data_IF_354558250840
#
_entry.id   IF_354558250840
#
_cell.length_a   1.000
_cell.length_b   1.000
_cell.length_c   1.000
_cell.angle_alpha   90.00
_cell.angle_beta   90.00
_cell.angle_gamma   90.00
#
_symmetry.space_group_name_H-M   'P 1'
#
loop_
_entity.id
_entity.type
_entity.pdbx_description
1 polymer ?
#
# COMPACT_ATOMS: atom_id res chain seq x y z
N UNK A 1 -6.77 -34.76 22.81
CA UNK A 1 -5.84 -34.46 22.93
C UNK A 1 -5.14 -34.44 20.87
N UNK A 2 -5.03 -33.23 20.87
CA UNK A 2 -5.08 -32.85 19.55
C UNK A 2 -3.90 -33.51 18.50
N UNK A 3 -4.62 -34.56 17.64
CA UNK A 3 -3.43 -35.09 17.29
C UNK A 3 -2.27 -34.33 16.64
N UNK A 4 -2.97 -33.26 15.67
CA UNK A 4 -2.11 -32.79 14.66
C UNK A 4 -0.87 -31.47 15.64
N UNK A 5 -1.52 -30.73 16.66
CA UNK A 5 -0.70 -29.82 17.16
C UNK A 5 -1.32 -28.46 16.53
N UNK A 6 -1.06 -27.28 17.16
CA UNK A 6 -1.40 -26.09 16.85
C UNK A 6 -0.51 -25.56 16.93
N UNK A 7 -0.93 -24.20 16.09
CA UNK A 7 -0.11 -23.10 15.92
C UNK A 7 -0.22 -21.44 15.53
N UNK A 8 0.52 -20.90 15.38
CA UNK A 8 0.38 -19.43 14.98
C UNK A 8 2.40 -19.22 14.40
N UNK A 9 2.09 -17.58 14.24
CA UNK A 9 3.11 -17.15 13.36
C UNK A 9 4.27 -17.37 14.58
N UNK A 10 4.12 -17.57 15.26
CA UNK A 10 5.35 -17.69 16.67
C UNK A 10 5.60 -18.67 17.23
N UNK A 11 4.62 -19.49 17.38
CA UNK A 11 4.19 -20.97 18.06
C UNK A 11 4.28 -22.02 16.56
N UNK A 12 5.55 -23.08 17.34
CA UNK A 12 5.98 -23.97 16.31
C UNK A 12 5.69 -25.55 16.86
N UNK A 13 4.38 -25.75 17.11
CA UNK A 13 3.99 -26.66 17.85
C UNK A 13 2.95 -28.10 16.99
N UNK A 14 3.43 -27.96 15.23
CA UNK A 14 2.57 -28.59 14.35
C UNK A 14 3.40 -29.96 14.35
N UNK A 15 2.59 -31.41 14.85
CA UNK A 15 2.89 -32.61 14.86
C UNK A 15 3.68 -33.11 13.37
N UNK A 16 4.89 -33.87 13.25
CA UNK A 16 5.30 -34.52 12.30
C UNK A 16 4.22 -34.67 11.29
N UNK A 17 4.37 -34.51 9.71
CA UNK A 17 3.20 -34.83 8.72
C UNK A 17 2.23 -33.02 8.66
N UNK A 18 2.69 -31.95 9.50
CA UNK A 18 1.61 -30.94 9.50
C UNK A 18 2.31 -30.01 9.24
N UNK A 19 1.72 -29.01 8.78
CA UNK A 19 1.82 -27.90 8.52
C UNK A 19 1.00 -26.68 9.24
N UNK A 20 1.95 -25.41 9.50
CA UNK A 20 0.79 -24.20 10.18
C UNK A 20 0.14 -23.37 9.09
N UNK A 21 -1.07 -23.25 8.66
CA UNK A 21 -1.82 -22.63 7.59
C UNK A 21 -1.96 -20.97 7.83
N UNK A 22 -1.74 -20.91 9.42
CA UNK A 22 -1.64 -19.44 9.45
C UNK A 22 -0.50 -18.58 9.54
N UNK A 23 -0.19 -17.45 9.19
CA UNK A 23 1.05 -16.43 9.30
C UNK A 23 0.57 -15.30 10.58
N UNK A 24 -0.83 -15.40 10.77
CA UNK A 24 -1.27 -14.65 12.11
C UNK A 24 -0.92 -15.41 13.78
N UNK A 25 -0.89 -14.26 14.32
CA UNK A 25 -1.48 -14.68 15.79
C UNK A 25 -2.18 -15.30 16.82
N UNK A 26 -3.39 -15.63 15.80
CA UNK A 26 -4.15 -16.50 16.27
C UNK A 26 -3.74 -18.11 16.05
N UNK A 27 -4.30 -18.46 17.19
CA UNK A 27 -3.82 -20.04 17.20
C UNK A 27 -5.26 -20.71 16.12
N UNK A 28 -4.11 -21.61 15.86
CA UNK A 28 -5.19 -22.97 14.57
C UNK A 28 -4.28 -24.05 14.95
N UNK A 29 -5.33 -24.76 14.41
CA UNK A 29 -4.81 -26.48 14.42
C UNK A 29 -3.83 -26.50 13.22
N UNK A 30 -3.10 -27.37 13.20
CA UNK A 30 -1.96 -27.76 12.36
C UNK A 30 -2.76 -28.72 11.33
N UNK A 31 -2.70 -28.45 9.65
CA UNK A 31 -3.89 -29.23 8.71
C UNK A 31 -2.39 -30.21 8.01
N UNK A 32 -2.92 -31.40 7.43
CA UNK A 32 -2.17 -32.46 6.80
C UNK A 32 -1.07 -31.31 5.68
N UNK A 33 0.22 -32.29 5.44
CA UNK A 33 1.40 -31.48 4.51
C UNK A 33 0.44 -31.65 2.99
N UNK A 34 1.01 -31.10 2.24
CA UNK A 34 0.58 -30.98 0.44
C UNK A 34 -0.67 -30.29 0.48
N UNK A 35 -1.34 -29.91 1.49
CA UNK A 35 -2.79 -28.90 1.09
C UNK A 35 -2.36 -27.80 0.84
N UNK A 36 -2.38 -26.83 -0.14
CA UNK A 36 -2.58 -25.59 -0.58
C UNK A 36 -1.52 -25.04 0.05
N UNK A 37 -0.58 -25.30 0.10
CA UNK A 37 0.65 -24.58 0.84
C UNK A 37 1.44 -23.95 0.27
N UNK A 38 1.51 -22.35 0.94
CA UNK A 38 2.52 -21.48 0.09
C UNK A 38 3.45 -21.74 0.32
N UNK A 39 4.37 -20.39 -0.35
CA UNK A 39 5.67 -20.23 -0.12
C UNK A 39 6.19 -19.34 0.94
N UNK A 40 6.68 -19.75 1.60
CA UNK A 40 6.96 -19.69 2.99
C UNK A 40 6.97 -20.48 4.00
N UNK A 41 5.53 -21.39 3.90
CA UNK A 41 5.03 -22.52 5.09
C UNK A 41 6.05 -23.34 4.71
N UNK A 42 6.07 -24.45 5.55
CA UNK A 42 6.74 -25.90 5.39
C UNK A 42 6.00 -26.38 6.27
N UNK A 43 6.15 -27.85 6.11
CA UNK A 43 6.09 -29.12 6.62
C UNK A 43 6.86 -29.28 7.70
N UNK A 44 6.46 -29.97 9.22
CA UNK A 44 6.96 -30.39 9.96
C UNK A 44 7.38 -32.15 9.80
N UNK A 45 8.84 -31.74 9.50
CA UNK A 45 9.67 -33.31 9.34
C UNK A 45 9.71 -34.11 10.48
N UNK A 46 9.80 -33.54 11.50
CA UNK A 46 9.48 -33.90 13.20
C UNK A 46 8.58 -32.98 13.69
N UNK A 47 8.40 -33.31 14.91
CA UNK A 47 7.59 -32.60 15.98
C UNK A 47 8.33 -31.27 16.52
N UNK A 48 7.12 -30.25 16.15
CA UNK A 48 7.94 -28.92 16.64
C UNK A 48 9.07 -28.17 16.05
N UNK A 49 9.24 -28.98 14.68
CA UNK A 49 10.28 -28.61 14.03
C UNK A 49 9.78 -28.04 12.67
N UNK A 50 9.81 -27.20 12.34
CA UNK A 50 9.39 -26.73 10.56
C UNK A 50 10.42 -26.56 9.62
N UNK A 51 10.54 -27.52 8.56
CA UNK A 51 11.36 -26.77 7.47
C UNK A 51 10.62 -25.95 6.52
N UNK A 52 10.89 -24.82 6.35
CA UNK A 52 10.16 -23.89 5.91
C UNK A 52 10.45 -24.13 3.85
N UNK A 53 9.84 -23.97 3.21
CA UNK A 53 9.37 -24.21 1.94
C UNK A 53 9.58 -25.78 1.98
N UNK A 54 9.41 -26.76 2.79
CA UNK A 54 9.16 -27.86 2.39
C UNK A 54 7.59 -28.32 2.14
N UNK A 55 7.57 -28.94 0.94
CA UNK A 55 6.25 -29.63 0.48
C UNK A 55 6.62 -31.23 1.26
N UNK A 56 7.10 -31.81 1.14
CA UNK A 56 6.74 -32.99 1.47
C UNK A 56 8.24 -34.01 2.56
N UNK A 57 7.90 -34.26 3.43
CA UNK A 57 8.95 -35.11 4.10
C UNK A 57 9.59 -36.42 3.75
N UNK A 58 10.35 -36.48 3.77
CA UNK A 58 11.16 -38.21 4.13
C UNK A 58 11.90 -38.89 5.52
N UNK A 59 11.16 -39.26 6.10
CA UNK A 59 11.75 -39.45 7.76
C UNK A 59 11.41 -38.05 8.15
N UNK A 60 13.06 -37.59 8.72
CA UNK A 60 12.88 -35.96 9.45
C UNK A 60 13.51 -34.92 8.99
N UNK A 61 13.47 -35.53 7.26
CA UNK A 61 13.97 -35.20 6.34
C UNK A 61 13.09 -34.34 5.11
N UNK A 62 13.46 -33.21 4.97
CA UNK A 62 12.34 -32.64 3.35
C UNK A 62 12.64 -33.48 2.47
N UNK A 63 11.97 -34.19 1.53
CA UNK A 63 11.84 -34.94 0.13
C UNK A 63 11.48 -34.04 -1.10
N UNK A 64 10.62 -32.98 -1.20
CA UNK A 64 10.22 -32.14 -2.45
C UNK A 64 10.39 -30.93 -1.27
N UNK A 65 10.14 -29.56 -2.14
CA UNK A 65 10.03 -28.32 -1.46
C UNK A 65 8.96 -28.07 -2.74
N UNK A 66 8.35 -26.87 -2.10
CA UNK A 66 7.18 -25.84 -2.47
C UNK A 66 8.10 -25.19 -3.82
N UNK A 67 6.84 -24.57 -4.91
CA UNK A 67 7.76 -23.43 -6.05
C UNK A 67 8.28 -22.58 -5.45
N UNK A 68 9.23 -21.91 -5.95
CA UNK A 68 9.92 -20.91 -5.78
C UNK A 68 11.19 -21.18 -4.33
N UNK A 69 11.37 -22.63 -4.12
CA UNK A 69 12.71 -23.41 -3.46
C UNK A 69 13.19 -24.53 -4.39
N UNK A 70 14.64 -25.07 -3.90
CA UNK A 70 14.90 -26.02 -4.52
C UNK A 70 15.72 -26.98 -3.52
N UNK A 71 15.65 -28.40 -3.61
CA UNK A 71 16.41 -29.11 -2.85
C UNK A 71 17.61 -28.76 -2.59
N UNK A 72 18.35 -28.99 -1.44
CA UNK A 72 19.56 -28.83 -1.01
C UNK A 72 20.12 -29.46 0.44
N UNK A 73 20.50 -30.54 0.38
CA UNK A 73 21.39 -31.30 1.45
C UNK A 73 19.94 -31.86 2.07
N UNK A 74 18.85 -31.88 2.30
CA UNK A 74 17.83 -32.03 2.42
C UNK A 74 16.77 -30.78 3.47
N UNK A 75 17.09 -29.66 2.67
CA UNK A 75 16.44 -28.30 3.30
C UNK A 75 16.14 -27.92 2.12
N UNK A 76 14.87 -26.52 1.79
CA UNK A 76 14.49 -26.02 1.08
C UNK A 76 15.57 -24.75 0.31
N UNK A 77 16.42 -24.92 -0.37
CA UNK A 77 16.90 -23.06 -0.89
C UNK A 77 16.19 -22.43 -1.45
N UNK A 78 16.07 -21.40 -0.71
CA UNK A 78 15.23 -19.97 -2.07
C UNK A 78 15.59 -20.00 -3.67
N UNK A 79 14.97 -20.13 -4.21
CA UNK A 79 15.17 -19.07 -5.45
C UNK A 79 15.41 -17.80 -5.54
N UNK A 80 16.41 -17.46 -6.75
CA UNK A 80 16.49 -16.17 -7.23
C UNK A 80 14.75 -15.34 -6.66
N UNK A 81 14.96 -13.94 -6.65
CA UNK A 81 13.28 -13.53 -6.21
C UNK A 81 12.83 -13.65 -7.65
N UNK A 82 11.26 -14.11 -7.23
CA UNK A 82 10.47 -13.75 -9.08
C UNK A 82 10.62 -15.22 -9.41
N UNK A 83 11.94 -16.13 -9.01
CA UNK A 83 11.93 -17.53 -10.10
C UNK A 83 10.76 -18.32 -9.34
N UNK A 84 9.96 -19.43 -9.82
CA UNK A 84 9.30 -20.35 -9.16
C UNK A 84 10.27 -21.68 -9.30
N UNK A 85 11.23 -21.92 -10.14
CA UNK A 85 11.76 -23.41 -10.72
C UNK A 85 12.93 -22.81 -10.81
N UNK A 86 14.02 -23.45 -9.99
CA UNK A 86 15.35 -23.70 -9.70
C UNK A 86 16.07 -24.41 -9.45
N UNK A 87 17.66 -25.03 -9.92
CA UNK A 87 18.10 -25.81 -9.09
C UNK A 87 19.27 -25.18 -8.42
N UNK A 88 19.51 -24.10 -8.55
CA UNK A 88 20.74 -23.75 -7.68
C UNK A 88 20.51 -22.11 -7.30
N UNK A 89 20.74 -21.45 -6.43
CA UNK A 89 20.58 -20.01 -6.19
C UNK A 89 20.90 -18.81 -7.19
N UNK A 90 21.84 -19.53 -8.57
CA UNK A 90 21.73 -18.17 -9.77
C UNK A 90 20.93 -19.13 -10.61
N UNK A 91 20.66 -20.07 -10.64
CA UNK A 91 19.54 -20.41 -11.59
C UNK A 91 17.84 -20.34 -11.58
N UNK A 92 17.65 -19.75 -12.68
CA UNK A 92 16.37 -19.88 -12.67
C UNK A 92 15.70 -20.40 -14.58
N UNK A 93 14.84 -21.25 -14.13
CA UNK A 93 14.34 -22.22 -15.15
C UNK A 93 12.51 -21.54 -15.29
N UNK A 94 11.91 -21.24 -15.09
CA UNK A 94 10.84 -20.90 -14.43
C UNK A 94 10.40 -19.62 -13.47
N UNK A 95 9.89 -17.98 -14.34
CA UNK A 95 9.69 -17.21 -13.47
C UNK A 95 8.24 -17.75 -12.82
N UNK A 96 8.01 -17.37 -11.32
CA UNK A 96 6.40 -17.68 -10.45
C UNK A 96 5.82 -16.88 -11.32
N UNK A 97 4.69 -17.29 -10.57
CA UNK A 97 3.21 -16.60 -11.26
C UNK A 97 3.49 -15.05 -10.95
N UNK A 98 3.00 -13.77 -11.96
CA UNK A 98 2.89 -12.47 -11.74
C UNK A 98 4.38 -12.03 -12.15
N UNK A 99 5.49 -13.25 -12.83
CA UNK A 99 7.13 -12.49 -13.36
C UNK A 99 7.02 -13.30 -14.49
N UNK A 100 7.57 -12.60 -15.39
CA UNK A 100 8.38 -12.83 -16.93
C UNK A 100 10.00 -12.98 -16.57
N UNK A 101 10.39 -13.59 -17.61
CA UNK A 101 11.63 -13.67 -17.62
C UNK A 101 12.31 -12.84 -18.68
N UNK A 102 13.07 -12.07 -18.90
CA UNK A 102 13.89 -10.63 -18.69
C UNK A 102 15.42 -11.14 -18.59
N UNK A 103 16.30 -10.76 -19.30
CA UNK A 103 17.46 -10.96 -19.40
C UNK A 103 18.30 -12.24 -18.67
N UNK A 104 17.85 -12.77 -18.56
CA UNK A 104 17.65 -14.05 -17.66
C UNK A 104 17.26 -13.91 -15.95
N UNK A 105 16.52 -12.75 -15.85
CA UNK A 105 15.85 -12.51 -14.79
C UNK A 105 14.87 -12.47 -14.44
N UNK A 106 13.82 -12.85 -13.73
CA UNK A 106 12.50 -12.85 -13.08
C UNK A 106 11.82 -11.46 -12.68
N UNK A 107 11.60 -10.61 -13.83
CA UNK A 107 10.77 -9.28 -13.21
C UNK A 107 9.26 -9.49 -13.69
N UNK A 108 8.53 -8.90 -12.45
CA UNK A 108 7.41 -8.75 -11.53
C UNK A 108 6.24 -8.03 -12.81
N UNK A 109 5.58 -8.45 -13.28
CA UNK A 109 4.67 -7.86 -14.16
C UNK A 109 3.27 -7.07 -13.08
N UNK A 110 3.48 -6.06 -13.96
CA UNK A 110 2.20 -5.09 -13.00
C UNK A 110 1.01 -4.72 -13.91
N UNK A 111 -0.29 -4.78 -13.44
CA UNK A 111 -1.32 -4.10 -14.30
C UNK A 111 -1.78 -2.94 -13.44
N UNK A 112 -1.62 -3.15 -11.95
CA UNK A 112 -2.26 -1.41 -10.87
C UNK A 112 -0.53 -1.58 -10.21
N UNK A 113 -0.95 -0.19 -9.76
CA UNK A 113 0.40 0.09 -8.55
C UNK A 113 0.14 -0.99 -7.57
N UNK A 114 -0.72 -1.19 -6.92
CA UNK A 114 -0.91 -2.10 -6.09
C UNK A 114 0.14 -3.57 -6.25
N UNK A 115 0.15 -4.15 -7.29
CA UNK A 115 1.28 -4.87 -7.88
C UNK A 115 2.75 -4.13 -7.40
N UNK A 116 2.83 -3.18 -7.20
CA UNK A 116 4.47 -2.17 -7.12
C UNK A 116 4.68 -2.01 -5.57
N UNK A 117 3.66 -2.53 -5.06
CA UNK A 117 3.61 -2.38 -3.16
C UNK A 117 4.60 -2.94 -2.27
N UNK A 118 5.37 -3.62 -2.61
CA UNK A 118 6.38 -4.98 -1.94
C UNK A 118 7.85 -4.11 -2.86
N UNK A 119 8.00 -3.87 -3.78
CA UNK A 119 8.76 -2.99 -4.67
C UNK A 119 8.84 -1.69 -3.90
N UNK A 120 9.69 -1.59 -3.15
CA UNK A 120 9.79 0.11 -2.25
C UNK A 120 9.94 0.93 -3.02
N UNK A 121 9.39 2.10 -3.12
CA UNK A 121 9.67 3.59 -4.45
C UNK A 121 9.26 2.72 -5.13
N UNK A 122 8.40 2.15 -5.75
CA UNK A 122 7.80 2.15 -7.15
C UNK A 122 6.90 2.16 -7.67
N UNK A 123 6.43 2.49 -8.30
CA UNK A 123 4.78 2.18 -9.31
C UNK A 123 4.87 1.38 -10.73
N UNK A 124 3.72 0.89 -10.85
CA UNK A 124 3.56 0.44 -12.40
C UNK A 124 3.25 1.28 -13.52
N UNK A 125 4.40 1.20 -14.43
CA UNK A 125 4.38 1.83 -15.38
C UNK A 125 3.38 0.89 -16.16
N UNK A 126 1.83 1.27 -16.88
CA UNK A 126 0.91 0.59 -17.24
C UNK A 126 1.47 0.10 -19.14
N UNK A 127 2.33 1.41 -19.39
CA UNK A 127 2.07 0.85 -20.84
C UNK A 127 3.73 0.32 -20.94
N UNK A 128 4.12 -0.67 -20.07
CA UNK A 128 5.07 -1.63 -20.11
C UNK A 128 4.94 -2.48 -19.04
N UNK A 129 3.56 -2.37 -18.27
CA UNK A 129 3.56 -3.55 -17.56
C UNK A 129 4.68 -3.83 -16.04
N UNK A 130 5.51 -2.88 -15.79
CA UNK A 130 6.43 -3.17 -15.25
C UNK A 130 6.74 -1.76 -14.08
N UNK A 131 7.09 -2.72 -12.82
CA UNK A 131 7.40 -1.84 -11.82
C UNK A 131 8.69 -0.92 -11.62
N UNK A 132 8.71 0.79 -11.89
CA UNK A 132 9.23 1.36 -12.45
C UNK A 132 9.79 2.33 -11.02
N UNK A 133 10.93 2.67 -10.46
CA UNK A 133 11.09 3.19 -9.65
C UNK A 133 10.36 4.52 -9.79
N UNK A 134 9.77 5.28 -8.55
CA UNK A 134 9.12 6.86 -8.05
C UNK A 134 10.47 7.27 -8.62
N UNK A 135 10.58 8.64 -8.85
CA UNK A 135 10.84 9.63 -9.13
C UNK A 135 11.81 10.22 -7.83
N UNK A 136 13.00 11.00 -7.98
CA UNK A 136 13.99 11.48 -7.16
C UNK A 136 13.05 11.83 -5.83
N UNK A 137 13.39 11.33 -4.62
CA UNK A 137 12.76 11.92 -3.08
C UNK A 137 11.17 11.60 -3.23
N UNK A 138 10.94 11.04 -4.00
CA UNK A 138 9.90 10.47 -3.70
C UNK A 138 9.51 8.69 -3.17
N UNK A 139 9.00 8.25 -1.82
CA UNK A 139 8.70 7.17 -1.59
C UNK A 139 7.84 6.29 -1.77
N UNK A 140 6.61 6.86 -2.04
CA UNK A 140 5.05 6.49 -2.41
C UNK A 140 5.01 7.58 -3.72
N UNK A 141 4.66 6.67 -4.74
CA UNK A 141 4.29 7.79 -6.00
C UNK A 141 3.23 6.64 -7.24
N UNK A 142 2.48 7.51 -7.86
CA UNK A 142 1.25 6.85 -8.45
C UNK A 142 1.97 7.27 -10.37
N UNK A 143 2.77 7.67 -10.39
CA UNK A 143 3.44 7.86 -11.81
C UNK A 143 4.90 8.44 -11.52
N UNK A 144 5.79 8.58 -12.62
CA UNK A 144 7.08 8.93 -12.85
C UNK A 144 7.29 10.60 -12.20
N UNK A 145 6.13 11.32 -12.52
CA UNK A 145 6.12 12.99 -12.02
C UNK A 145 5.64 13.25 -10.76
N UNK A 146 4.38 11.96 -10.65
CA UNK A 146 3.06 12.45 -9.36
C UNK A 146 3.38 11.04 -8.13
N UNK A 147 4.17 11.96 -7.33
CA UNK A 147 4.17 11.95 -5.67
C UNK A 147 3.18 11.98 -4.77
N UNK A 148 2.94 10.43 -3.97
CA UNK A 148 1.75 10.61 -3.30
C UNK A 148 2.23 10.97 -1.92
N UNK A 149 3.79 10.68 -1.90
CA UNK A 149 4.48 10.84 -0.57
C UNK A 149 5.94 10.87 -0.63
N UNK A 150 6.76 12.03 -0.27
CA UNK A 150 8.18 12.59 -0.71
C UNK A 150 8.83 11.72 0.69
N UNK A 151 10.13 11.93 0.64
CA UNK A 151 11.49 11.34 1.51
C UNK A 151 10.68 12.62 2.25
N UNK A 152 10.04 12.37 3.65
CA UNK A 152 10.15 13.24 4.74
C UNK A 152 11.16 13.45 5.81
N UNK A 153 12.26 13.22 5.20
CA UNK A 153 13.97 13.55 5.79
C UNK A 153 14.24 14.78 5.04
N UNK A 154 14.07 14.72 3.79
CA UNK A 154 14.39 16.15 3.31
C UNK A 154 13.64 16.92 2.33
N UNK A 155 12.12 16.86 2.01
CA UNK A 155 10.79 17.31 1.46
C UNK A 155 9.66 17.26 2.03
N UNK A 156 9.36 18.32 1.78
CA UNK A 156 7.38 17.89 1.95
C UNK A 156 6.78 17.24 0.61
N UNK A 157 6.31 16.87 0.87
CA UNK A 157 4.55 16.47 -0.02
C UNK A 157 3.43 17.48 -0.46
N UNK A 158 3.45 17.98 -1.69
CA UNK A 158 2.34 19.12 -1.93
C UNK A 158 1.48 18.24 -2.34
N UNK A 159 0.26 19.48 -2.48
CA UNK A 159 -1.03 18.88 -2.41
C UNK A 159 -1.37 18.37 -4.44
N UNK A 160 -0.02 18.79 -5.08
CA UNK A 160 0.25 18.77 -6.64
C UNK A 160 1.05 16.87 -7.11
N UNK A 161 1.05 16.69 -6.06
CA UNK A 161 1.67 15.57 -5.64
C UNK A 161 3.64 15.98 -6.68
N UNK A 162 3.71 16.52 -5.98
CA UNK A 162 5.21 16.86 -5.84
C UNK A 162 5.97 17.29 -4.69
N UNK A 163 7.59 17.14 -5.15
CA UNK A 163 8.48 17.20 -3.37
C UNK A 163 8.88 18.61 -3.53
N UNK A 164 8.57 19.55 -2.63
CA UNK A 164 9.84 20.74 -2.32
C UNK A 164 10.30 20.33 -1.51
N UNK A 165 11.32 21.09 -0.79
CA UNK A 165 12.54 21.13 -0.12
C UNK A 165 11.97 20.91 1.26
N UNK A 166 12.31 20.55 2.29
CA UNK A 166 11.96 20.72 4.45
C UNK A 166 11.85 22.03 4.14
N UNK A 167 11.31 22.47 5.23
CA UNK A 167 11.84 23.72 5.94
C UNK A 167 12.08 23.01 7.58
N UNK A 168 13.57 23.31 7.71
CA UNK A 168 13.79 22.83 9.16
C UNK A 168 15.20 24.21 9.51
N UNK A 169 14.38 25.13 10.66
CA UNK A 169 13.16 24.60 11.26
C UNK A 169 11.87 25.40 10.64
N UNK A 170 10.86 25.00 11.02
CA UNK A 170 9.77 25.98 10.68
C UNK A 170 8.98 25.86 11.83
N UNK A 171 8.10 27.27 12.12
CA UNK A 171 7.73 27.54 13.31
C UNK A 171 6.41 27.45 12.90
N UNK A 172 5.11 27.71 13.77
CA UNK A 172 3.70 27.50 13.99
C UNK A 172 3.03 28.94 13.16
N UNK A 173 2.30 28.58 12.38
CA UNK A 173 1.44 29.85 11.19
C UNK A 173 2.38 29.34 10.15
N UNK A 174 3.36 28.75 10.31
CA UNK A 174 4.07 28.92 8.10
C UNK A 174 3.73 27.66 7.73
N UNK A 175 4.05 27.47 6.35
CA UNK A 175 4.52 26.54 5.32
C UNK A 175 5.64 26.67 4.94
N UNK A 176 6.08 25.18 4.31
CA UNK A 176 7.14 25.55 3.33
C UNK A 176 6.75 25.25 2.37
N UNK A 177 7.16 26.80 1.16
CA UNK A 177 7.35 27.03 0.15
C UNK A 177 8.70 27.16 -0.36
N UNK A 178 9.27 25.99 -1.03
CA UNK A 178 11.17 26.01 -1.56
C UNK A 178 11.69 26.06 -0.69
N UNK A 179 11.64 25.52 0.46
CA UNK A 179 12.43 25.28 1.56
C UNK A 179 12.22 26.41 2.34
N UNK A 180 11.62 27.29 2.14
CA UNK A 180 11.57 28.79 3.27
C UNK A 180 10.11 28.89 3.54
N UNK A 181 10.45 29.28 4.77
CA UNK A 181 9.09 28.91 5.82
C UNK A 181 8.60 30.28 5.35
N UNK A 182 7.12 30.55 5.24
CA UNK A 182 6.63 31.44 4.68
C UNK A 182 5.08 31.46 5.39
N UNK A 183 4.28 32.13 5.80
CA UNK A 183 3.07 32.51 6.35
C UNK A 183 2.03 31.88 5.66
N UNK A 184 0.83 31.04 6.91
CA UNK A 184 0.30 30.19 5.68
C UNK A 184 -1.20 31.06 4.71
N UNK A 185 -1.25 30.90 3.98
CA UNK A 185 -1.67 31.68 3.09
C UNK A 185 -3.20 30.86 2.26
N UNK A 186 -4.34 31.22 1.97
CA UNK A 186 -5.00 30.64 1.25
C UNK A 186 -4.39 30.07 0.39
N UNK A 187 -4.99 28.70 -0.10
CA UNK A 187 -4.23 27.91 -1.11
C UNK A 187 -2.94 27.89 -1.48
N UNK A 188 -2.69 27.53 -0.53
CA UNK A 188 -0.76 26.76 0.17
C UNK A 188 -1.14 25.54 -1.03
N UNK A 189 0.27 25.00 -0.96
CA UNK A 189 0.72 23.57 -2.04
C UNK A 189 1.18 22.79 -0.73
N UNK A 190 1.76 22.71 0.67
CA UNK A 190 2.10 22.18 1.61
C UNK A 190 1.34 22.49 2.89
N UNK A 191 1.44 21.41 3.85
CA UNK A 191 0.46 21.76 5.18
C UNK A 191 1.63 22.86 6.39
N UNK A 192 0.18 23.66 6.26
CA UNK A 192 0.70 24.94 7.31
C UNK A 192 1.33 23.99 8.67
N UNK A 193 2.14 24.22 9.46
CA UNK A 193 2.23 24.22 10.66
C UNK A 193 2.17 24.55 11.60
N UNK A 194 0.72 23.63 12.41
CA UNK A 194 -0.19 24.62 13.54
C UNK A 194 0.00 23.25 14.61
N UNK A 195 1.06 23.13 15.44
CA UNK A 195 1.05 22.08 16.48
C UNK A 195 1.61 20.70 15.95
N UNK A 196 0.90 19.56 16.40
CA UNK A 196 1.15 18.84 15.64
C UNK A 196 0.11 18.23 14.84
N UNK A 197 -0.80 18.94 14.16
CA UNK A 197 -2.16 18.46 13.69
C UNK A 197 -1.12 18.91 12.25
N UNK A 198 -1.81 17.56 11.42
CA UNK A 198 -1.08 17.40 10.14
C UNK A 198 -2.57 18.04 9.16
N UNK A 199 -1.93 18.12 7.70
CA UNK A 199 -3.03 18.67 6.60
C UNK A 199 -3.99 19.76 7.02
N UNK A 200 -2.89 20.70 7.80
CA UNK A 200 -3.70 22.03 8.00
C UNK A 200 -3.58 22.91 6.81
N UNK A 201 -4.79 23.47 5.95
CA UNK A 201 -4.47 24.93 5.40
C UNK A 201 -4.36 26.02 5.91
N UNK A 202 -4.83 26.35 7.19
CA UNK A 202 -4.86 27.57 8.25
C UNK A 202 -4.52 26.97 9.29
N UNK A 203 -4.03 28.29 10.52
CA UNK A 203 -4.34 27.37 12.01
C UNK A 203 -5.58 27.88 12.57
N UNK A 204 -5.76 27.69 13.29
CA UNK A 204 -6.41 28.50 14.34
C UNK A 204 -5.48 29.67 15.05
N UNK A 205 -6.63 30.52 15.99
CA UNK A 205 -5.42 31.75 16.27
C UNK A 205 -4.66 31.44 17.16
N UNK A 206 -4.49 30.28 18.20
CA UNK A 206 -3.57 29.84 18.85
C UNK A 206 -2.27 28.99 18.28
N UNK A 207 -2.51 28.56 16.92
CA UNK A 207 -1.65 28.59 16.06
C UNK A 207 -0.80 26.26 16.35
N UNK A 208 -2.39 26.30 17.44
CA UNK A 208 -1.95 24.89 17.93
C UNK A 208 -2.63 24.11 16.79
N UNK A 209 -3.50 24.18 16.35
CA UNK A 209 -4.13 23.46 15.24
C UNK A 209 -4.95 23.35 14.46
N UNK A 210 -5.18 23.04 13.41
CA UNK A 210 -6.10 23.66 11.77
C UNK A 210 -7.63 24.12 12.33
N UNK A 211 -7.82 25.25 11.72
CA UNK A 211 -8.58 26.04 11.05
C UNK A 211 -9.44 25.69 9.72
N UNK A 212 -8.81 25.28 8.74
CA UNK A 212 -9.07 24.75 7.36
C UNK A 212 -7.96 23.30 7.13
N UNK A 213 -8.59 22.83 6.61
CA UNK A 213 -7.78 22.07 6.21
C UNK A 213 -7.35 22.01 4.78
N UNK A 214 -6.34 21.29 3.84
CA UNK A 214 -5.85 21.09 2.93
C UNK A 214 -6.38 20.05 1.83
N UNK A 215 -6.96 20.46 0.94
CA UNK A 215 -8.22 19.67 0.19
C UNK A 215 -7.78 18.46 -0.05
N UNK A 216 -9.49 17.26 0.20
CA UNK A 216 -9.80 16.16 -0.04
C UNK A 216 -9.00 15.99 1.50
N UNK A 217 -9.41 16.62 2.31
CA UNK A 217 -9.04 16.19 3.66
C UNK A 217 -10.20 17.00 4.65
N UNK A 218 -10.95 15.62 5.28
CA UNK A 218 -12.03 16.34 6.10
C UNK A 218 -11.55 17.02 8.05
N UNK A 219 -12.50 17.81 8.18
CA UNK A 219 -11.85 19.13 9.22
C UNK A 219 -12.95 17.77 10.84
N UNK A 220 -11.66 17.39 11.45
CA UNK A 220 -12.10 16.57 12.74
C UNK A 220 -12.50 16.83 13.55
N UNK A 221 -13.28 16.37 14.84
CA UNK A 221 -13.71 17.06 16.14
C UNK A 221 -12.65 17.68 17.23
N UNK A 222 -11.70 17.22 16.68
CA UNK A 222 -10.24 17.75 17.28
C UNK A 222 -9.42 18.81 16.52
N UNK A 223 -10.07 19.35 15.71
CA UNK A 223 -9.09 20.26 14.92
C UNK A 223 -8.58 19.50 13.95
N UNK A 224 -7.89 18.49 14.15
CA UNK A 224 -6.79 17.78 12.75
C UNK A 224 -7.45 17.70 12.04
N UNK A 225 -6.88 17.39 10.42
CA UNK A 225 -7.04 16.65 9.41
C UNK A 225 -6.40 15.76 9.24
N UNK A 226 -7.20 14.48 9.17
CA UNK A 226 -6.18 13.14 9.26
C UNK A 226 -7.17 12.16 8.27
N UNK A 227 -8.83 12.55 8.52
CA UNK A 227 -9.67 11.38 7.68
C UNK A 227 -10.13 12.44 6.08
N UNK A 228 -9.50 11.40 5.26
CA UNK A 228 -10.15 11.95 3.62
C UNK A 228 -11.65 12.22 3.20
N UNK A 229 -11.70 12.93 2.61
CA UNK A 229 -12.70 12.86 1.90
C UNK A 229 -13.22 11.68 1.53
N UNK A 230 -14.79 11.79 0.66
CA UNK A 230 -14.73 10.47 0.18
C UNK A 230 -14.39 10.77 -1.39
N UNK A 231 -14.30 9.56 -1.53
CA UNK A 231 -13.52 9.02 -3.52
C UNK A 231 -11.52 9.48 -2.84
N UNK A 232 -11.32 10.13 -1.78
CA UNK A 232 -10.17 9.83 -1.57
C UNK A 232 -9.43 8.98 -0.62
N UNK A 233 -8.19 8.40 -0.33
CA UNK A 233 -7.73 7.52 0.39
C UNK A 233 -6.16 8.08 0.90
N UNK A 234 -6.12 7.81 1.98
CA UNK A 234 -5.19 7.93 3.08
C UNK A 234 -3.58 7.33 1.67
N UNK A 235 -2.83 7.72 1.64
CA UNK A 235 -1.22 7.29 1.11
C UNK A 235 -0.11 8.41 1.85
N UNK A 236 0.68 7.59 2.28
CA UNK A 236 1.44 8.79 3.38
C UNK A 236 0.57 9.87 4.16
N UNK A 237 0.73 10.66 4.40
CA UNK A 237 -0.13 11.60 4.96
C UNK A 237 -1.04 12.89 3.98
N UNK A 238 -1.25 11.98 2.96
CA UNK A 238 -2.33 12.90 2.44
C UNK A 238 -3.31 12.27 1.92
N UNK A 239 -3.65 12.83 1.31
CA UNK A 239 -5.60 12.32 1.15
C UNK A 239 -5.32 12.19 -1.05
N UNK A 240 -5.21 11.21 -1.71
CA UNK A 240 -5.16 11.04 -2.73
C UNK A 240 -6.65 10.30 -3.66
N UNK A 241 -6.79 10.47 -5.02
CA UNK A 241 -8.24 10.16 -6.02
C UNK A 241 -7.94 8.40 -5.27
N UNK A 242 -8.76 7.91 -5.02
CA UNK A 242 -8.80 6.52 -5.63
C UNK A 242 -8.64 5.88 -7.10
N UNK A 243 -7.94 5.69 -7.78
CA UNK A 243 -7.85 4.96 -8.56
C UNK A 243 -8.71 4.06 -9.15
N UNK A 244 -9.84 4.54 -10.04
CA UNK A 244 -10.43 3.50 -10.24
C UNK A 244 -10.08 2.66 -11.63
N UNK A 245 -10.25 1.27 -10.66
CA UNK A 245 -9.79 0.03 -11.67
C UNK A 245 -10.78 0.08 -13.03
N UNK A 246 -10.82 1.19 -14.34
CA UNK A 246 -11.45 0.23 -14.78
C UNK A 246 -10.89 -0.39 -16.02
N UNK A 247 -11.03 -1.48 -15.64
CA UNK A 247 -11.11 -2.53 -16.51
C UNK A 247 -11.39 -2.55 -17.82
N UNK A 248 -10.79 -3.02 -19.05
CA UNK A 248 -10.89 -2.97 -20.12
C UNK A 248 -10.66 -1.58 -21.50
N UNK A 249 -9.45 -1.32 -22.08
CA UNK A 249 -8.90 -0.89 -22.61
C UNK A 249 -9.57 0.38 -23.84
N UNK A 250 -8.80 1.33 -22.95
CA UNK A 250 -9.17 2.82 -24.10
C UNK A 250 -7.75 3.52 -23.57
N UNK A 251 -7.00 3.44 -25.11
CA UNK A 251 -5.47 4.66 -25.29
C UNK A 251 -5.92 6.20 -24.86
N UNK A 252 -4.94 6.25 -23.81
CA UNK A 252 -5.54 8.10 -23.87
C UNK A 252 -4.74 8.99 -22.72
N UNK A 253 -3.82 8.53 -22.80
CA UNK A 253 -3.34 10.46 -22.31
C UNK A 253 -3.22 10.66 -21.17
N UNK A 254 -2.30 10.89 -20.41
CA UNK A 254 -1.97 11.65 -18.84
C UNK A 254 -2.92 12.59 -18.85
N UNK A 255 -4.15 13.21 -18.51
CA UNK A 255 -4.13 14.22 -17.83
C UNK A 255 -5.23 13.79 -16.70
N UNK A 256 -4.71 14.28 -15.34
CA UNK A 256 -4.94 14.27 -14.11
C UNK A 256 -6.73 15.89 -14.48
N UNK A 257 -7.42 15.34 -14.80
CA UNK A 257 -8.56 15.89 -14.67
C UNK A 257 -9.14 16.27 -13.60
N UNK A 258 -8.82 17.26 -13.15
CA UNK A 258 -9.07 18.31 -11.49
C UNK A 258 -10.55 17.95 -11.63
N UNK A 259 -11.09 17.05 -10.73
CA UNK A 259 -12.78 17.15 -10.66
C UNK A 259 -12.60 18.69 -9.44
N UNK A 260 -13.07 19.38 -10.11
CA UNK A 260 -13.04 20.99 -9.27
C UNK A 260 -14.58 20.58 -8.94
N UNK A 261 -15.12 19.76 -7.67
CA UNK A 261 -15.49 19.48 -6.66
C UNK A 261 -16.45 20.84 -6.19
N UNK A 262 -17.28 21.88 -6.78
CA UNK A 262 -18.23 22.88 -6.70
C UNK A 262 -18.57 22.56 -4.88
N UNK A 263 -17.99 22.94 -4.17
CA UNK A 263 -18.64 22.98 -2.70
C UNK A 263 -19.83 24.09 -3.23
N UNK A 264 -20.81 23.34 -2.95
CA UNK A 264 -22.12 24.18 -2.69
C UNK A 264 -22.17 24.60 -1.44
N UNK A 265 -21.64 25.77 -1.04
CA UNK A 265 -22.10 26.55 0.05
C UNK A 265 -23.98 26.39 0.53
N UNK A 266 -23.94 25.51 1.23
CA UNK A 266 -24.99 25.73 1.76
C UNK A 266 -25.26 27.27 3.02
N UNK A 267 -25.48 28.06 2.13
CA UNK A 267 -25.69 29.47 3.27
C UNK A 267 -27.24 28.91 3.96
N UNK A 268 -26.87 28.96 5.36
CA UNK A 268 -28.30 28.47 5.97
C UNK A 268 -29.11 30.19 5.95
N UNK A 269 -29.92 30.33 5.35
CA UNK A 269 -31.00 31.15 5.41
C UNK A 269 -32.46 30.62 6.05
N UNK A 270 -32.99 31.10 7.23
CA UNK A 270 -34.28 30.82 7.60
C UNK A 270 -35.70 31.07 6.90
N UNK A 271 -36.69 30.44 6.68
CA UNK A 271 -37.56 31.04 6.09
C UNK A 271 -38.73 30.22 4.67
N UNK A 272 -39.70 29.55 5.97
CA UNK A 272 -40.95 29.30 5.79
C UNK A 272 -41.19 28.06 3.92
N UNK A 273 -42.31 27.62 4.64
CA UNK A 273 -42.98 26.92 3.50
C UNK A 273 -43.41 26.30 2.44
N UNK A 274 -44.06 25.24 2.67
CA UNK A 274 -44.74 24.44 1.62
C UNK A 274 -44.59 24.78 0.51
N UNK A 275 -44.29 23.57 -0.09
CA UNK A 275 -44.41 22.93 -1.65
C UNK A 275 -43.09 22.02 -2.44
N UNK A 276 -43.54 20.79 -1.84
CA UNK A 276 -43.43 20.13 -3.52
C UNK A 276 -43.56 18.46 -3.27
N UNK A 277 -44.89 17.94 -2.42
CA UNK A 277 -44.83 16.38 -2.66
C UNK A 277 -45.33 16.21 -4.17
N UNK A 278 -44.98 15.19 -4.62
CA UNK A 278 -45.06 14.20 -5.91
C UNK A 278 -44.33 14.44 -6.50
N UNK A 279 -43.59 13.46 -6.95
CA UNK A 279 -43.76 12.60 -7.66
C UNK A 279 -42.64 11.07 -8.20
N UNK A 280 -43.32 9.81 -7.12
CA UNK A 280 -42.67 8.24 -7.65
C UNK A 280 -43.67 7.53 -8.76
N UNK A 281 -42.94 7.25 -9.61
CA UNK A 281 -43.25 5.77 -10.36
C UNK A 281 -44.31 6.03 -11.90
N UNK A 282 -43.62 6.07 -12.73
CA UNK A 282 -44.25 5.35 -13.92
C UNK A 282 -43.45 5.69 -15.31
N UNK A 283 -43.05 5.04 -16.34
CA UNK A 283 -42.97 3.54 -16.89
C UNK A 283 -42.06 2.90 -17.40
N UNK A 284 -41.73 1.58 -17.10
CA UNK A 284 -41.93 0.63 -18.61
C UNK A 284 -41.34 0.62 -20.03
#
# INVERSE_FOLDING_TARGET
MDKTGTCTKRNTNCKAGHFCPTTDTVTVNCIPCEQDMKFGQGCYCKDNSVITNCKTCSGDNCSKCLPGAFLNNNFCTNCPKGCGECTAFSSCQKCADGFTMEGGTCVRICNTNDDCKDQGSTFCQISLKRCVKCGDKCDICSSATFCNACDGSTHITTIHGTCTLLCNPITDGNYCKDGAPTPCVAGLDSACKCGFAENCASCNTAKDACATCLPNVILGAGRTCTDCASGFKPIGNMCWPEQQETGANNIGTGAIVGIVVGVLVVVGAVGSGLAYYFIRKAKK
#
